data_IF_266023234362
#
_entry.id   IF_266023234362
#
_cell.length_a   1.000
_cell.length_b   1.000
_cell.length_c   1.000
_cell.angle_alpha   90.00
_cell.angle_beta   90.00
_cell.angle_gamma   90.00
#
_symmetry.space_group_name_H-M   'P 1'
#
loop_
_entity.id
_entity.type
_entity.pdbx_description
1 polymer ?
#
# COMPACT_ATOMS: atom_id res chain seq x y z
N UNK A 1 -3.18 -9.79 29.29
CA UNK A 1 -3.19 -8.59 28.53
C UNK A 1 -2.95 -9.44 27.15
N UNK A 2 -1.52 -9.90 26.20
CA UNK A 2 -1.05 -9.75 25.43
C UNK A 2 -1.81 -11.19 24.83
N UNK A 3 -1.98 -12.02 25.86
CA UNK A 3 -2.60 -13.63 25.11
C UNK A 3 -3.87 -13.54 24.42
N UNK A 4 -4.73 -12.64 25.32
CA UNK A 4 -6.14 -12.32 25.29
C UNK A 4 -6.21 -12.11 24.44
N UNK A 5 -5.80 -10.81 23.53
CA UNK A 5 -5.79 -9.71 22.68
C UNK A 5 -5.54 -10.31 21.23
N UNK A 6 -4.61 -11.38 21.36
CA UNK A 6 -4.26 -11.77 20.17
C UNK A 6 -5.25 -13.18 19.86
N UNK A 7 -5.69 -13.56 20.65
CA UNK A 7 -6.56 -14.82 20.66
C UNK A 7 -7.81 -13.85 19.90
N UNK A 8 -8.31 -12.80 20.26
CA UNK A 8 -9.80 -11.52 20.10
C UNK A 8 -9.72 -11.48 18.23
N UNK A 9 -8.32 -11.26 17.86
CA UNK A 9 -7.66 -11.13 16.81
C UNK A 9 -7.88 -12.11 15.87
N UNK A 10 -7.47 -13.09 16.07
CA UNK A 10 -7.45 -14.26 15.89
C UNK A 10 -8.77 -14.81 15.60
N UNK A 11 -9.97 -14.86 16.22
CA UNK A 11 -11.07 -15.38 16.36
C UNK A 11 -11.72 -14.32 15.56
N UNK A 12 -11.52 -13.04 15.20
CA UNK A 12 -12.59 -12.46 14.12
C UNK A 12 -12.08 -12.41 13.10
N UNK A 13 -10.36 -12.53 12.45
CA UNK A 13 -9.83 -12.79 11.57
C UNK A 13 -10.58 -14.29 10.81
N UNK A 14 -10.87 -15.14 11.99
CA UNK A 14 -11.35 -16.10 11.34
C UNK A 14 -12.61 -16.38 11.02
N UNK A 15 -13.58 -15.56 11.70
CA UNK A 15 -14.68 -14.99 11.69
C UNK A 15 -15.15 -14.38 9.99
N UNK A 16 -14.18 -13.68 9.52
CA UNK A 16 -14.37 -12.98 8.54
C UNK A 16 -14.09 -13.44 6.87
N UNK A 17 -12.78 -15.00 7.34
CA UNK A 17 -12.39 -15.38 6.43
C UNK A 17 -13.28 -16.39 5.72
N UNK A 18 -14.22 -16.96 7.02
CA UNK A 18 -15.21 -17.71 6.89
C UNK A 18 -17.00 -17.00 6.16
N UNK A 19 -16.69 -15.82 6.72
CA UNK A 19 -17.93 -15.02 6.13
C UNK A 19 -17.39 -15.06 4.12
N UNK A 20 -16.12 -14.44 4.15
CA UNK A 20 -15.41 -14.52 3.07
C UNK A 20 -15.63 -15.54 2.22
N UNK A 21 -15.45 -16.39 2.37
CA UNK A 21 -15.45 -17.90 2.20
C UNK A 21 -16.90 -17.99 0.94
N UNK A 22 -17.73 -17.82 1.78
CA UNK A 22 -19.35 -18.32 1.17
C UNK A 22 -19.24 -17.35 -0.52
N UNK A 23 -18.59 -16.68 -0.86
CA UNK A 23 -18.43 -15.80 -1.89
C UNK A 23 -17.51 -15.34 -2.74
N UNK A 24 -16.15 -16.28 -1.98
CA UNK A 24 -15.10 -16.18 -2.96
C UNK A 24 -13.93 -17.10 -2.36
N UNK A 25 -13.28 -17.51 -3.12
CA UNK A 25 -12.40 -18.36 -3.23
C UNK A 25 -11.40 -17.91 -2.61
N UNK A 26 -11.36 -18.19 -0.90
CA UNK A 26 -10.20 -17.74 -0.03
C UNK A 26 -8.59 -18.69 -0.13
N UNK A 27 -7.63 -17.82 -0.26
CA UNK A 27 -6.18 -18.31 -0.34
C UNK A 27 -5.92 -17.93 0.77
N UNK A 28 -5.44 -18.23 1.85
CA UNK A 28 -4.59 -18.24 2.83
C UNK A 28 -3.21 -18.52 2.95
N UNK A 29 -1.95 -17.66 2.92
CA UNK A 29 -0.99 -18.23 2.37
C UNK A 29 0.21 -17.72 3.68
N UNK A 30 0.06 -18.64 4.62
CA UNK A 30 0.46 -18.53 6.29
C UNK A 30 2.27 -18.96 6.12
N UNK A 31 2.88 -18.06 6.91
CA UNK A 31 4.66 -17.78 6.76
C UNK A 31 4.70 -18.18 7.81
N UNK A 32 3.75 -18.61 9.18
CA UNK A 32 4.27 -18.27 10.73
C UNK A 32 4.87 -19.74 10.71
N UNK A 33 5.61 -19.78 12.31
CA UNK A 33 6.05 -21.08 12.50
C UNK A 33 4.93 -22.36 12.14
N UNK A 34 6.11 -22.99 12.28
CA UNK A 34 4.90 -24.54 11.92
C UNK A 34 3.73 -24.74 13.00
N UNK A 35 4.33 -24.76 14.61
CA UNK A 35 3.50 -24.69 15.56
C UNK A 35 2.22 -23.94 15.36
N UNK A 36 2.41 -22.51 15.16
CA UNK A 36 1.33 -21.64 14.70
C UNK A 36 0.61 -21.95 13.16
N UNK A 37 1.02 -22.73 12.66
CA UNK A 37 0.43 -23.14 11.17
C UNK A 37 -0.20 -24.13 11.52
N UNK A 38 0.09 -24.83 12.50
CA UNK A 38 -0.93 -26.00 12.90
C UNK A 38 -2.04 -25.69 13.57
N UNK A 39 -1.76 -24.67 14.36
CA UNK A 39 -3.02 -24.18 15.11
C UNK A 39 -4.24 -23.78 14.08
N UNK A 40 -3.23 -22.80 12.79
CA UNK A 40 -4.18 -21.50 11.77
C UNK A 40 -5.09 -22.96 11.00
N UNK A 41 -4.22 -24.14 10.58
CA UNK A 41 -5.05 -25.32 9.73
C UNK A 41 -6.29 -25.57 10.18
N UNK A 42 -5.98 -26.23 11.66
CA UNK A 42 -7.06 -27.04 12.65
C UNK A 42 -8.49 -26.17 12.38
N UNK A 43 -8.46 -24.71 12.21
CA UNK A 43 -9.84 -23.10 11.97
C UNK A 43 -9.48 -23.34 10.86
N UNK A 44 -9.15 -23.15 9.68
CA UNK A 44 -9.29 -22.87 8.15
C UNK A 44 -9.25 -23.66 7.36
N UNK A 45 -8.75 -25.12 7.13
CA UNK A 45 -8.67 -25.57 6.62
C UNK A 45 -10.06 -26.23 5.84
N UNK A 46 -11.46 -26.00 6.60
CA UNK A 46 -12.41 -26.57 6.42
C UNK A 46 -13.22 -25.58 5.37
N UNK A 47 -12.97 -24.64 5.23
CA UNK A 47 -13.23 -23.43 4.27
C UNK A 47 -12.30 -22.33 3.98
N UNK A 48 -11.06 -22.67 3.73
CA UNK A 48 -9.72 -21.70 3.03
C UNK A 48 -9.35 -23.04 2.17
N UNK A 49 -8.17 -22.22 1.33
CA UNK A 49 -6.94 -23.05 0.70
C UNK A 49 -5.87 -22.37 1.78
N UNK A 50 -5.77 -23.42 2.92
CA UNK A 50 -4.52 -22.39 3.65
C UNK A 50 -3.07 -23.00 3.53
N UNK A 51 -1.98 -22.58 3.14
CA UNK A 51 -1.08 -23.24 2.36
C UNK A 51 0.07 -22.40 2.99
N UNK A 52 1.36 -23.10 2.84
CA UNK A 52 2.49 -22.43 3.45
C UNK A 52 3.06 -21.39 1.91
N UNK A 53 4.19 -20.43 2.50
CA UNK A 53 4.68 -19.81 1.14
C UNK A 53 5.67 -20.99 0.39
N UNK A 54 5.37 -21.10 -0.78
CA UNK A 54 6.17 -21.81 -2.11
C UNK A 54 7.85 -21.38 -1.23
N UNK A 55 8.58 -23.31 -1.80
CA UNK A 55 9.48 -22.84 -1.02
C UNK A 55 10.97 -22.68 -2.22
N UNK A 56 10.13 -22.80 -3.46
CA UNK A 56 10.81 -22.53 -4.64
C UNK A 56 11.23 -20.96 -5.09
N UNK A 57 9.88 -20.48 -4.19
CA UNK A 57 10.13 -18.72 -4.03
C UNK A 57 11.20 -17.93 -3.62
N UNK A 58 12.36 -17.94 -4.28
CA UNK A 58 13.40 -16.79 -3.33
C UNK A 58 13.33 -15.78 -3.35
N UNK A 59 12.91 -15.22 -3.07
CA UNK A 59 12.83 -13.29 -2.76
C UNK A 59 12.58 -12.87 -1.08
N UNK A 60 13.28 -11.70 -1.18
CA UNK A 60 14.05 -11.40 0.43
C UNK A 60 12.26 -10.57 1.06
N UNK A 61 11.79 -10.26 -0.02
CA UNK A 61 10.04 -9.44 0.84
C UNK A 61 9.24 -10.67 1.01
N UNK A 62 8.65 -11.27 2.17
CA UNK A 62 7.64 -12.25 2.69
C UNK A 62 6.60 -11.86 2.47
N UNK A 63 5.69 -10.82 2.04
CA UNK A 63 4.92 -10.64 1.72
C UNK A 63 4.36 -11.11 0.26
N UNK A 64 5.93 -10.42 -0.79
CA UNK A 64 5.63 -10.67 -2.12
C UNK A 64 5.72 -12.44 -2.30
N UNK A 65 6.26 -12.89 -1.43
CA UNK A 65 6.57 -14.72 -1.34
C UNK A 65 5.09 -14.84 -1.61
N UNK A 66 4.46 -14.85 -0.32
CA UNK A 66 2.95 -15.25 -0.19
C UNK A 66 2.33 -15.01 -1.34
N UNK A 67 2.21 -13.75 -1.45
CA UNK A 67 1.30 -13.04 -3.18
C UNK A 67 1.67 -14.26 -4.41
N UNK A 68 2.67 -14.18 -4.82
CA UNK A 68 3.95 -15.30 -5.58
C UNK A 68 3.20 -16.74 -5.48
N UNK A 69 3.09 -16.88 -4.37
CA UNK A 69 2.48 -18.41 -4.45
C UNK A 69 0.94 -18.58 -4.54
N UNK A 70 0.01 -17.88 -3.64
CA UNK A 70 -1.66 -17.25 -3.99
C UNK A 70 -1.39 -17.21 -5.62
N UNK A 71 -0.74 -16.28 -6.54
CA UNK A 71 -1.28 -16.13 -7.24
C UNK A 71 -0.97 -17.47 -8.43
N UNK A 72 -0.22 -19.08 -8.18
CA UNK A 72 0.24 -19.91 -8.19
C UNK A 72 -0.84 -20.64 -8.34
N UNK A 73 -1.78 -20.92 -7.12
CA UNK A 73 -2.29 -22.24 -6.69
C UNK A 73 -4.00 -21.31 -6.87
N UNK A 74 -4.26 -19.62 -6.98
CA UNK A 74 -5.55 -19.12 -7.71
C UNK A 74 -6.29 -20.00 -8.81
N UNK A 75 -7.43 -19.73 -8.92
CA UNK A 75 -8.03 -20.24 -9.79
C UNK A 75 -8.57 -19.62 -10.70
N UNK A 76 -9.00 -18.01 -10.20
CA UNK A 76 -9.86 -17.40 -10.78
C UNK A 76 -9.40 -16.17 -11.00
N UNK A 77 -9.86 -15.42 -12.22
CA UNK A 77 -9.32 -14.81 -13.07
C UNK A 77 -8.61 -12.80 -12.53
N UNK A 78 -9.95 -12.75 -11.39
CA UNK A 78 -10.22 -11.83 -10.75
C UNK A 78 -9.53 -11.77 -8.91
N UNK A 79 -8.23 -11.52 -9.02
CA UNK A 79 -7.71 -11.62 -7.28
C UNK A 79 -7.93 -10.17 -6.54
N UNK A 80 -7.92 -10.74 -5.44
CA UNK A 80 -7.67 -9.74 -4.29
C UNK A 80 -6.58 -9.91 -3.31
N UNK A 81 -5.46 -8.86 -3.21
CA UNK A 81 -4.59 -9.53 -2.49
C UNK A 81 -4.91 -8.15 -1.25
N UNK A 82 -4.86 -9.19 0.11
CA UNK A 82 -4.73 -8.15 1.21
C UNK A 82 -4.13 -8.60 1.90
N UNK A 83 -3.73 -7.55 3.02
CA UNK A 83 -3.14 -7.89 4.34
C UNK A 83 -4.13 -8.23 5.17
N UNK A 84 -3.57 -9.20 6.22
CA UNK A 84 -4.62 -9.71 7.21
C UNK A 84 -5.11 -8.53 8.18
N UNK A 85 -4.85 -7.29 7.94
CA UNK A 85 -5.38 -6.04 8.76
C UNK A 85 -7.02 -5.55 7.92
N UNK A 86 -6.81 -6.22 6.67
CA UNK A 86 -7.55 -5.70 5.75
C UNK A 86 -9.66 -6.06 5.74
N UNK A 87 -10.56 -5.79 5.68
CA UNK A 87 -12.05 -5.70 5.94
C UNK A 87 -12.33 -5.33 4.46
N UNK A 88 -12.74 -6.33 3.43
CA UNK A 88 -13.86 -5.76 2.61
C UNK A 88 -15.18 -6.21 3.42
N UNK A 89 -16.02 -5.33 2.43
CA UNK A 89 -17.72 -5.70 2.41
C UNK A 89 -17.92 -6.35 1.67
N UNK A 90 -19.54 -6.48 1.47
CA UNK A 90 -19.81 -7.05 0.15
C UNK A 90 -19.99 -6.22 -1.18
N UNK A 91 -19.74 -5.05 -0.54
CA UNK A 91 -20.22 -4.00 -1.79
C UNK A 91 -19.03 -3.48 -2.58
N UNK A 92 -17.93 -3.70 -1.21
CA UNK A 92 -16.59 -3.16 -2.07
C UNK A 92 -15.98 -4.47 -2.89
N UNK A 93 -16.34 -5.71 -2.31
CA UNK A 93 -15.61 -6.68 -3.17
C UNK A 93 -16.32 -6.48 -5.05
N UNK A 94 -17.84 -6.38 -4.62
CA UNK A 94 -18.31 -6.64 -6.17
C UNK A 94 -18.03 -5.59 -6.60
N UNK A 95 -17.34 -4.06 -6.63
CA UNK A 95 -17.48 -3.00 -6.69
C UNK A 95 -15.78 -3.22 -7.38
N UNK A 96 -14.44 -3.69 -6.92
CA UNK A 96 -13.58 -4.21 -7.06
C UNK A 96 -13.23 -5.07 -8.12
N UNK A 97 -14.39 -6.18 -7.84
CA UNK A 97 -14.51 -7.38 -9.31
C UNK A 97 -15.27 -6.42 -10.96
N UNK A 98 -15.92 -5.64 -10.08
CA UNK A 98 -17.03 -4.60 -11.81
C UNK A 98 -15.53 -4.05 -12.12
N UNK A 99 -14.83 -3.13 -11.48
CA UNK A 99 -13.75 -2.23 -11.88
C UNK A 99 -12.57 -3.30 -12.66
N UNK A 100 -12.54 -4.64 -12.38
CA UNK A 100 -11.32 -5.52 -12.91
C UNK A 100 -11.97 -6.13 -14.39
N UNK A 101 -13.13 -5.59 -14.58
CA UNK A 101 -13.47 -6.17 -15.99
C UNK A 101 -12.57 -5.18 -17.05
N UNK A 102 -12.55 -4.06 -17.04
CA UNK A 102 -11.85 -2.88 -17.60
C UNK A 102 -10.47 -2.94 -17.15
N UNK A 103 -10.00 -2.89 -16.24
CA UNK A 103 -8.54 -2.73 -15.48
C UNK A 103 -8.24 -3.97 -14.96
N UNK A 104 -6.75 -3.59 -14.94
CA UNK A 104 -5.52 -4.88 -14.89
C UNK A 104 -5.26 -4.77 -13.54
N UNK A 105 -5.64 -3.87 -12.52
CA UNK A 105 -5.09 -3.39 -11.50
C UNK A 105 -6.33 -2.28 -10.59
N UNK A 106 -7.16 -2.41 -9.76
CA UNK A 106 -7.69 -1.53 -8.41
C UNK A 106 -6.81 -1.41 -7.80
N UNK A 107 -6.77 -0.18 -7.13
CA UNK A 107 -6.07 0.41 -5.99
C UNK A 107 -7.36 1.31 -4.99
N UNK A 108 -7.91 0.74 -3.99
CA UNK A 108 -8.81 1.27 -3.31
C UNK A 108 -8.24 2.31 -2.46
N UNK A 109 -9.17 2.80 -1.05
CA UNK A 109 -8.72 3.73 -0.32
C UNK A 109 -8.82 2.74 1.06
N UNK A 110 -7.56 2.54 1.74
CA UNK A 110 -7.86 2.16 2.96
C UNK A 110 -8.11 3.73 4.00
N UNK A 111 -8.85 3.20 5.34
CA UNK A 111 -9.34 3.65 6.22
C UNK A 111 -9.06 2.82 7.58
N UNK A 112 -8.55 3.53 8.67
CA UNK A 112 -8.76 3.03 9.95
C UNK A 112 -9.66 2.75 10.46
N UNK A 113 -10.05 1.51 11.30
CA UNK A 113 -11.19 1.46 11.90
C UNK A 113 -11.02 -0.06 12.83
N UNK A 114 -10.52 0.66 14.46
CA UNK A 114 -10.75 1.89 15.02
C UNK A 114 -9.61 2.99 14.71
N UNK A 115 -9.64 4.16 14.88
CA UNK A 115 -9.37 5.39 14.60
C UNK A 115 -8.51 5.47 16.16
N UNK A 116 -7.47 5.34 16.38
CA UNK A 116 -6.77 5.58 17.75
C UNK A 116 -5.33 6.66 16.78
N UNK A 117 -5.28 7.56 18.47
CA UNK A 117 -4.46 8.79 17.34
C UNK A 117 -3.56 8.62 17.00
N UNK A 118 -2.51 7.49 16.18
CA UNK A 118 -1.33 7.38 16.05
C UNK A 118 -2.04 6.86 14.71
N UNK A 119 -3.09 6.53 14.44
CA UNK A 119 -3.41 6.21 12.67
C UNK A 119 -4.32 7.26 12.32
N UNK A 120 -5.00 8.36 13.32
CA UNK A 120 -5.37 9.56 13.13
C UNK A 120 -4.16 10.80 12.51
N UNK A 121 -3.08 10.44 13.21
CA UNK A 121 -2.13 11.00 12.83
C UNK A 121 -1.65 10.85 11.19
N UNK A 122 -1.49 9.58 10.93
CA UNK A 122 -1.15 9.18 9.68
C UNK A 122 -2.27 9.40 8.10
N UNK A 123 -3.50 9.42 9.17
CA UNK A 123 -4.51 9.56 8.23
C UNK A 123 -4.16 11.26 7.31
N UNK A 124 -3.71 11.97 8.11
CA UNK A 124 -3.19 12.83 7.62
C UNK A 124 -2.18 12.84 5.94
N UNK A 125 -1.52 11.66 5.81
CA UNK A 125 -1.21 11.26 4.80
C UNK A 125 -1.76 10.62 4.09
N UNK A 126 -2.78 10.10 4.43
CA UNK A 126 -3.47 9.59 3.61
C UNK A 126 -4.66 10.84 2.63
N UNK A 127 -4.82 11.83 3.24
CA UNK A 127 -6.18 13.11 2.70
C UNK A 127 -4.78 13.51 1.82
N UNK A 128 -3.74 13.77 2.25
CA UNK A 128 -2.45 14.51 1.13
C UNK A 128 -2.29 13.86 -0.48
N UNK A 129 -2.29 12.52 0.28
CA UNK A 129 -2.25 11.41 -0.93
C UNK A 129 -3.37 11.19 -1.99
N UNK A 130 -4.86 11.78 -1.54
CA UNK A 130 -5.86 11.49 -2.37
C UNK A 130 -6.05 12.87 -3.16
N UNK A 131 -5.27 14.07 -2.37
CA UNK A 131 -4.64 14.86 -3.81
C UNK A 131 -4.18 14.42 -5.23
N UNK A 132 -2.99 13.85 -4.60
CA UNK A 132 -2.15 13.55 -6.56
C UNK A 132 -2.02 12.02 -6.40
N UNK A 133 -3.52 11.54 -6.28
CA UNK A 133 -3.54 10.37 -7.17
C UNK A 133 -4.13 9.03 -6.30
N UNK A 134 -4.41 8.79 -5.34
CA UNK A 134 -4.55 8.30 -3.81
C UNK A 134 -3.74 7.56 -2.92
N UNK A 135 -3.99 7.09 -2.17
CA UNK A 135 -3.13 6.39 -0.77
C UNK A 135 -2.72 4.96 -1.46
N UNK A 136 -1.53 4.06 -1.15
CA UNK A 136 -1.22 3.21 -1.03
C UNK A 136 -1.66 2.34 -0.04
N UNK A 137 -2.75 1.22 -0.74
CA UNK A 137 -3.50 0.71 0.62
C UNK A 137 -2.56 -0.83 0.69
N UNK A 138 -3.06 -1.17 1.95
CA UNK A 138 -3.04 -2.76 2.45
C UNK A 138 -3.41 -3.67 1.38
N UNK A 139 -3.90 -3.36 0.28
CA UNK A 139 -4.91 -4.39 -0.55
C UNK A 139 -4.31 -3.65 -2.16
N UNK A 140 -4.92 -4.79 -3.12
CA UNK A 140 -5.03 -4.69 -4.52
C UNK A 140 -5.96 -5.35 -5.21
N UNK A 141 -6.97 -4.71 -6.22
CA UNK A 141 -7.88 -6.24 -7.05
C UNK A 141 -6.70 -6.15 -8.10
N UNK A 142 -5.99 -7.66 -8.71
CA UNK A 142 -5.25 -7.48 -9.86
C UNK A 142 -6.50 -8.49 -10.40
N UNK A 143 -5.89 -8.43 -11.98
CA UNK A 143 -5.92 -9.39 -13.24
C UNK A 143 -4.98 -10.72 -12.74
N UNK A 144 -5.35 -11.78 -12.97
CA UNK A 144 -4.20 -13.02 -12.32
C UNK A 144 -3.75 -12.98 -14.17
N UNK A 145 -4.12 -13.53 -14.82
CA UNK A 145 -3.43 -13.70 -16.80
C UNK A 145 -2.53 -12.61 -16.72
N UNK A 146 -2.37 -11.31 -16.23
CA UNK A 146 -1.31 -10.37 -16.75
C UNK A 146 0.06 -10.50 -15.75
N UNK A 147 -0.72 -10.71 -14.26
CA UNK A 147 0.84 -10.46 -13.58
C UNK A 147 1.43 -12.23 -13.67
N UNK A 148 0.43 -13.22 -14.14
CA UNK A 148 1.24 -14.78 -14.41
C UNK A 148 2.25 -14.62 -15.83
N UNK A 149 1.49 -13.50 -16.56
CA UNK A 149 2.44 -12.98 -17.96
C UNK A 149 3.15 -12.40 -18.26
N UNK A 150 3.61 -11.76 -16.75
CA UNK A 150 4.93 -10.87 -16.14
C UNK A 150 5.75 -11.22 -15.73
N UNK A 151 5.57 -13.57 -15.07
CA UNK A 151 6.19 -13.85 -13.98
C UNK A 151 6.37 -13.33 -13.02
N UNK A 152 5.21 -12.58 -12.70
CA UNK A 152 4.91 -12.03 -11.03
C UNK A 152 5.81 -10.77 -11.10
N UNK A 153 6.12 -10.35 -9.63
CA UNK A 153 6.48 -8.70 -9.58
C UNK A 153 7.91 -8.88 -8.98
N UNK A 154 9.17 -8.55 -8.53
CA UNK A 154 10.08 -8.81 -7.66
C UNK A 154 9.90 -8.09 -6.25
N UNK A 155 10.44 -9.36 -5.80
CA UNK A 155 10.07 -9.47 -4.14
C UNK A 155 11.33 -8.86 -3.51
N UNK A 156 12.62 -8.59 -4.31
CA UNK A 156 13.73 -7.78 -4.17
C UNK A 156 14.00 -6.39 -3.18
N UNK A 157 12.36 -5.89 -3.53
CA UNK A 157 12.34 -4.57 -3.06
C UNK A 157 11.19 -4.35 -2.26
N UNK A 158 11.47 -3.26 -1.89
CA UNK A 158 10.77 -2.89 0.07
C UNK A 158 9.07 -2.45 -0.46
N UNK A 159 9.07 -1.39 -1.49
CA UNK A 159 7.79 -0.67 -1.45
C UNK A 159 7.15 -1.62 -2.94
N UNK A 160 6.84 -2.90 -2.33
CA UNK A 160 5.84 -3.95 -2.77
C UNK A 160 4.85 -4.02 -4.00
N UNK A 161 4.15 -2.75 -2.98
CA UNK A 161 2.40 -2.66 -3.62
C UNK A 161 3.26 -1.69 -5.26
N UNK A 162 3.91 -0.80 -4.88
CA UNK A 162 4.41 -0.11 -5.74
C UNK A 162 5.06 -0.44 -6.94
N UNK A 163 6.22 -1.83 -6.84
CA UNK A 163 6.59 -2.50 -7.71
C UNK A 163 5.35 -3.22 -8.44
N UNK A 164 4.51 -4.05 -7.98
CA UNK A 164 3.33 -4.76 -8.82
C UNK A 164 2.75 -3.80 -9.77
N UNK A 165 1.97 -2.60 -9.38
CA UNK A 165 1.80 -1.36 -9.67
C UNK A 165 2.41 -1.10 -11.12
N UNK A 166 3.46 -0.93 -10.98
CA UNK A 166 4.52 -0.41 -11.91
C UNK A 166 4.62 -2.04 -12.80
N UNK A 167 4.80 -3.05 -12.32
CA UNK A 167 5.01 -4.36 -13.18
C UNK A 167 3.70 -4.28 -14.38
N UNK A 168 2.92 -4.07 -13.80
CA UNK A 168 1.04 -4.25 -14.38
C UNK A 168 1.51 -2.92 -15.20
N UNK A 169 1.51 -1.65 -15.42
CA UNK A 169 1.70 -0.58 -16.15
C UNK A 169 2.36 -0.98 -17.19
N UNK A 170 4.15 -1.47 -17.06
CA UNK A 170 5.11 -1.55 -18.03
C UNK A 170 4.91 -3.03 -18.85
N UNK A 171 3.95 -3.62 -18.35
CA UNK A 171 3.23 -4.83 -19.44
C UNK A 171 2.21 -3.82 -19.81
N UNK A 172 1.63 -2.71 -19.88
CA UNK A 172 0.77 -2.04 -20.64
C UNK A 172 -0.69 -2.58 -19.70
N UNK A 173 -0.43 -2.82 -18.64
CA UNK A 173 -2.20 -2.84 -18.23
C UNK A 173 -2.45 -1.77 -17.30
N UNK A 174 -3.67 -1.11 -17.37
CA UNK A 174 -4.37 -0.13 -16.69
C UNK A 174 -4.50 -0.52 -15.63
N UNK A 175 -4.17 0.81 -14.93
CA UNK A 175 -4.75 1.12 -13.23
C UNK A 175 -5.69 2.18 -13.32
N UNK A 176 -6.64 1.63 -12.05
CA UNK A 176 -7.61 2.19 -11.83
C UNK A 176 -7.71 2.37 -10.41
N UNK A 177 -7.94 4.08 -10.17
CA UNK A 177 -7.49 4.42 -8.46
C UNK A 177 -9.02 5.22 -7.74
N UNK A 178 -9.98 4.79 -7.55
CA UNK A 178 -11.60 4.32 -7.05
C UNK A 178 -11.09 5.53 -5.83
N UNK A 179 -11.71 6.20 -5.87
CA UNK A 179 -10.99 7.37 -4.68
C UNK A 179 -12.23 7.53 -3.87
N UNK A 180 -13.75 6.83 -4.30
CA UNK A 180 -14.87 6.14 -3.61
C UNK A 180 -14.82 5.04 -3.07
N UNK A 181 -14.07 4.19 -3.55
CA UNK A 181 -14.15 2.93 -2.82
C UNK A 181 -13.23 2.94 -1.48
N UNK A 182 -14.35 2.63 -0.65
CA UNK A 182 -13.36 2.62 0.73
C UNK A 182 -13.25 0.93 1.34
N UNK A 183 -12.28 0.57 1.77
CA UNK A 183 -11.75 -0.33 2.23
C UNK A 183 -11.33 -0.49 3.89
N UNK A 184 -12.00 -0.93 4.98
CA UNK A 184 -11.57 -0.96 6.32
C UNK A 184 -10.16 -1.64 6.62
N UNK A 185 -9.59 -1.22 7.29
CA UNK A 185 -8.20 -1.59 7.87
C UNK A 185 -8.06 -1.02 9.50
N UNK A 186 -7.65 -2.69 9.79
CA UNK A 186 -7.07 -2.29 11.48
C UNK A 186 -5.83 -1.68 11.68
N UNK A 187 -5.55 -0.81 12.48
CA UNK A 187 -5.02 -0.45 13.24
C UNK A 187 -3.67 -0.67 13.66
N UNK A 188 -2.36 -0.30 13.14
CA UNK A 188 -1.52 -1.29 14.00
C UNK A 188 -1.33 -0.81 15.49
N UNK A 189 -0.83 -1.55 16.21
CA UNK A 189 -0.45 -0.59 17.66
C UNK A 189 0.56 0.33 17.66
N UNK A 190 0.54 1.11 18.40
CA UNK A 190 1.62 2.16 18.69
C UNK A 190 2.65 1.96 18.44
N UNK A 191 2.97 1.08 19.29
CA UNK A 191 4.73 0.03 19.09
C UNK A 191 5.18 -0.02 17.85
N UNK A 192 4.34 -0.79 17.24
CA UNK A 192 4.69 -1.28 15.57
C UNK A 192 4.47 0.07 14.85
N UNK A 193 3.70 0.76 15.16
CA UNK A 193 3.12 2.10 14.07
C UNK A 193 4.62 2.60 14.39
N UNK A 194 5.26 3.02 15.09
CA UNK A 194 6.37 3.66 15.19
C UNK A 194 7.63 3.87 14.69
N UNK A 195 8.06 2.05 14.94
CA UNK A 195 8.99 0.92 14.26
C UNK A 195 8.81 1.39 12.95
N UNK A 196 8.11 1.76 12.38
CA UNK A 196 7.72 1.36 10.83
C UNK A 196 8.06 2.60 10.07
N UNK A 197 8.50 3.80 10.91
CA UNK A 197 8.32 4.95 10.23
C UNK A 197 9.31 5.59 9.31
N UNK A 198 10.76 5.36 10.10
CA UNK A 198 11.98 5.13 9.01
C UNK A 198 11.97 4.32 7.74
N UNK A 199 11.12 3.13 7.92
CA UNK A 199 11.20 2.35 7.23
C UNK A 199 10.12 2.87 6.02
N UNK A 200 9.02 2.85 5.71
CA UNK A 200 8.15 3.92 5.59
C UNK A 200 8.81 5.27 4.68
N UNK A 201 9.53 5.68 5.32
CA UNK A 201 10.08 6.97 4.58
C UNK A 201 11.26 6.63 3.67
N UNK A 202 11.90 5.43 3.72
CA UNK A 202 12.77 4.74 3.02
C UNK A 202 12.20 4.64 1.04
N UNK A 203 10.86 4.04 1.48
CA UNK A 203 9.74 3.97 0.23
C UNK A 203 9.99 5.53 -0.77
N UNK A 204 10.50 6.41 -0.59
CA UNK A 204 10.28 7.64 -1.44
C UNK A 204 11.55 7.90 -2.00
N UNK A 205 12.58 6.90 -1.82
CA UNK A 205 13.62 6.55 -2.50
C UNK A 205 13.30 5.94 -3.96
N UNK A 206 12.09 5.43 -3.86
CA UNK A 206 11.27 4.97 -5.38
C UNK A 206 11.02 6.13 -6.03
N UNK A 207 10.54 6.93 -5.66
CA UNK A 207 10.00 8.45 -6.54
C UNK A 207 10.65 9.37 -6.27
N UNK A 208 12.12 9.80 -7.14
CA UNK A 208 13.16 10.81 -6.83
C UNK A 208 12.96 12.42 -6.86
N UNK A 209 11.41 12.81 -7.28
CA UNK A 209 10.29 14.11 -7.20
C UNK A 209 10.32 14.42 -5.81
N UNK A 210 9.55 13.47 -5.09
CA UNK A 210 8.72 13.09 -3.69
C UNK A 210 10.26 13.52 -3.09
N UNK A 211 11.35 12.81 -3.06
CA UNK A 211 11.87 12.21 -2.28
C UNK A 211 13.03 13.54 -2.33
N UNK A 212 12.74 14.38 -3.10
CA UNK A 212 13.51 15.79 -3.48
C UNK A 212 12.55 16.84 -2.64
N UNK A 213 11.27 17.11 -2.74
CA UNK A 213 10.40 17.79 -1.92
C UNK A 213 10.69 17.83 -0.84
N UNK A 214 10.88 15.95 0.15
CA UNK A 214 10.44 15.87 1.09
C UNK A 214 11.56 16.40 2.38
N UNK A 215 12.84 15.85 1.98
CA UNK A 215 14.18 16.79 1.97
C UNK A 215 14.68 17.99 1.92
N UNK A 216 13.56 18.71 1.43
CA UNK A 216 14.06 20.37 1.29
C UNK A 216 13.22 21.25 2.28
N UNK A 217 11.82 19.66 3.03
CA UNK A 217 10.90 20.62 3.75
C UNK A 217 11.65 20.96 5.06
N UNK A 218 12.69 20.18 5.85
CA UNK A 218 13.32 20.21 7.17
C UNK A 218 14.43 21.52 6.74
N UNK A 219 14.98 21.73 5.67
CA UNK A 219 16.09 22.73 5.91
C UNK A 219 15.51 24.06 5.35
N UNK A 220 14.21 24.08 4.56
CA UNK A 220 13.34 25.30 4.48
C UNK A 220 12.56 25.84 5.84
N UNK A 221 12.29 24.82 6.38
CA UNK A 221 10.99 24.99 7.37
C UNK A 221 12.35 26.27 8.54
N UNK A 222 13.22 25.12 8.69
CA UNK A 222 14.88 25.64 9.42
C UNK A 222 15.10 26.99 9.15
N UNK A 223 15.10 27.23 7.96
CA UNK A 223 15.39 28.82 7.24
C UNK A 223 14.35 30.10 7.92
N UNK A 224 12.94 29.11 7.44
CA UNK A 224 11.91 30.49 7.87
C UNK A 224 11.63 30.78 8.98
N UNK A 225 11.75 30.12 9.94
CA UNK A 225 12.17 30.08 11.16
C UNK A 225 13.13 30.71 12.25
N UNK A 226 14.47 30.78 11.57
CA UNK A 226 16.09 31.51 11.65
C UNK A 226 15.63 32.75 11.11
N UNK A 227 15.00 33.02 9.94
CA UNK A 227 15.12 34.20 9.35
C UNK A 227 13.53 35.06 9.83
N UNK A 228 12.41 33.93 10.71
CA UNK A 228 11.47 34.92 11.24
C UNK A 228 10.45 35.19 10.31
N UNK A 229 10.14 34.35 9.41
CA UNK A 229 9.01 34.82 8.49
C UNK A 229 8.12 33.72 8.30
N UNK A 230 7.73 34.30 9.57
CA UNK A 230 6.67 33.87 10.13
C UNK A 230 5.26 33.74 9.53
N UNK A 231 4.97 34.96 8.64
CA UNK A 231 4.01 34.71 7.75
C UNK A 231 3.56 33.89 6.44
N UNK A 232 4.83 33.69 5.73
CA UNK A 232 5.44 32.22 5.55
C UNK A 232 4.96 30.96 5.77
N UNK A 233 5.88 30.79 7.05
CA UNK A 233 5.70 29.51 7.70
C UNK A 233 4.45 28.86 8.30
N UNK A 234 3.20 30.16 8.67
CA UNK A 234 1.86 29.60 8.62
C UNK A 234 1.02 29.85 7.73
N UNK A 235 1.56 30.57 6.64
CA UNK A 235 0.62 30.51 5.35
C UNK A 235 0.71 29.03 4.71
N UNK A 236 2.47 28.55 4.84
CA UNK A 236 2.49 27.15 4.39
C UNK A 236 1.90 25.78 5.42
N UNK A 237 1.40 25.72 6.58
CA UNK A 237 0.81 25.24 7.54
C UNK A 237 -0.45 24.92 7.21
N UNK A 238 -1.02 26.55 6.94
CA UNK A 238 -2.32 26.68 6.12
C UNK A 238 -2.73 26.00 4.87
N UNK A 239 -1.47 25.80 3.93
CA UNK A 239 -1.80 25.08 2.67
C UNK A 239 -1.88 24.04 2.95
N UNK A 240 -1.01 23.34 4.05
CA UNK A 240 -0.88 21.90 4.31
C UNK A 240 -2.31 21.75 4.04
N UNK A 241 -3.19 22.30 5.58
CA UNK A 241 -4.31 21.72 6.08
C UNK A 241 -4.98 22.01 4.59
N UNK A 242 -5.10 22.86 4.36
CA UNK A 242 -6.19 23.13 3.03
C UNK A 242 -6.21 22.03 1.73
N UNK A 243 -4.98 21.54 1.60
CA UNK A 243 -4.94 20.63 0.55
C UNK A 243 -4.87 19.04 1.03
N UNK A 244 -4.80 18.41 2.86
CA UNK A 244 -5.72 17.62 3.37
C UNK A 244 -7.02 17.52 3.17
N UNK A 245 -7.53 18.88 3.31
CA UNK A 245 -8.85 19.25 3.59
C UNK A 245 -9.66 19.05 2.42
N UNK A 246 -9.19 19.26 1.00
CA UNK A 246 -9.88 19.06 -0.53
C UNK A 246 -9.44 17.77 -0.79
N UNK A 247 -8.16 17.14 0.02
CA UNK A 247 -8.41 15.41 -0.18
C UNK A 247 -9.39 14.85 0.71
N UNK A 248 -10.02 15.08 2.12
CA UNK A 248 -10.99 15.05 2.33
C UNK A 248 -11.88 14.75 1.81
N UNK A 249 -12.66 16.05 1.53
CA UNK A 249 -13.80 16.46 0.86
C UNK A 249 -14.25 15.35 -0.96
N UNK A 250 -12.63 14.96 -1.27
CA UNK A 250 -12.94 14.42 -2.48
C UNK A 250 -13.42 13.35 -3.35
N UNK A 251 -14.16 12.83 -3.78
CA UNK A 251 -15.14 11.74 -3.78
C UNK A 251 -15.12 10.88 -2.66
N UNK A 252 -16.26 11.74 -2.47
CA UNK A 252 -17.12 11.15 -0.77
C UNK A 252 -15.85 10.91 0.49
N UNK A 253 -14.66 11.40 0.55
CA UNK A 253 -13.58 11.06 1.61
C UNK A 253 -14.49 11.59 2.99
N UNK A 254 -15.27 12.91 3.14
CA UNK A 254 -16.03 13.42 4.33
C UNK A 254 -16.76 12.25 4.91
N UNK A 255 -17.05 11.53 4.37
CA UNK A 255 -17.96 10.53 5.10
C UNK A 255 -17.24 9.27 5.58
N UNK A 256 -15.71 9.27 5.57
CA UNK A 256 -14.84 8.10 6.23
C UNK A 256 -13.98 9.37 7.36
N UNK A 257 -13.32 9.98 6.42
CA UNK A 257 -12.50 10.76 7.32
C UNK A 257 -12.97 11.93 7.82
N UNK A 258 -12.19 11.95 9.21
CA UNK A 258 -12.36 12.94 10.30
C UNK A 258 -11.73 14.31 9.44
N UNK A 259 -12.50 15.67 10.28
CA UNK A 259 -11.56 17.11 10.23
C UNK A 259 -10.80 16.88 10.75
N UNK A 260 -10.19 16.39 11.98
CA UNK A 260 -9.24 16.65 12.68
C UNK A 260 -7.53 15.33 12.19
N UNK A 261 -8.01 14.49 11.07
CA UNK A 261 -6.84 14.24 10.16
C UNK A 261 -6.53 14.95 9.28
N UNK A 262 -7.00 16.62 9.12
CA UNK A 262 -7.03 17.34 8.17
C UNK A 262 -5.77 18.56 8.78
N UNK A 263 -6.10 18.64 10.12
CA UNK A 263 -5.46 19.40 11.28
C UNK A 263 -3.89 18.78 11.44
N UNK A 264 -4.06 17.40 11.54
CA UNK A 264 -2.76 16.38 12.04
C UNK A 264 -1.80 16.42 10.87
N UNK A 265 -2.35 16.87 9.78
CA UNK A 265 -1.59 16.52 8.06
C UNK A 265 -0.27 17.82 8.05
N UNK A 266 -0.30 18.58 8.93
CA UNK A 266 0.76 19.44 8.41
C UNK A 266 2.31 18.61 9.70
N UNK A 267 1.33 17.95 10.56
CA UNK A 267 2.38 17.46 12.40
C UNK A 267 2.73 15.58 11.56
N UNK A 268 1.97 15.31 10.02
CA UNK A 268 2.98 14.24 10.00
C UNK A 268 3.85 14.84 8.99
N UNK A 269 3.76 16.12 7.97
CA UNK A 269 4.60 15.90 6.76
C UNK A 269 5.73 16.58 7.83
N UNK A 270 5.77 17.27 9.01
CA UNK A 270 7.06 17.49 9.35
C UNK A 270 7.72 16.11 10.05
N UNK A 271 6.73 15.03 10.78
CA UNK A 271 7.65 13.36 10.90
C UNK A 271 8.34 13.06 9.48
N UNK A 272 7.72 12.97 8.83
CA UNK A 272 8.26 12.64 7.31
C UNK A 272 9.23 13.44 7.04
N UNK A 273 9.39 14.46 7.14
CA UNK A 273 10.67 15.20 6.72
C UNK A 273 11.53 15.25 7.40
N UNK A 274 11.27 14.42 9.05
CA UNK A 274 12.51 13.93 9.46
C UNK A 274 12.64 12.49 9.43
N UNK A 275 12.48 11.91 8.91
CA UNK A 275 12.33 10.29 8.95
C UNK A 275 12.84 9.88 7.45
N UNK A 276 12.33 11.03 6.60
CA UNK A 276 13.07 10.37 5.22
C UNK A 276 14.96 11.16 5.27
N UNK A 277 15.28 12.25 6.36
CA UNK A 277 16.91 12.15 6.09
C UNK A 277 17.19 10.84 7.39
N UNK A 278 16.76 10.26 8.30
CA UNK A 278 17.32 9.42 8.63
C UNK A 278 16.80 7.94 7.26
N UNK A 279 16.17 7.94 6.60
CA UNK A 279 16.05 6.71 5.66
C UNK A 279 17.30 6.56 4.99
N UNK A 280 17.90 8.28 4.33
CA UNK A 280 18.68 8.48 3.42
C UNK A 280 20.25 8.29 4.16
N UNK A 281 20.18 8.56 5.61
CA UNK A 281 21.71 7.86 6.85
C UNK A 281 21.52 6.68 6.72
N UNK A 282 20.59 5.62 6.96
CA UNK A 282 20.57 4.26 7.07
C UNK A 282 21.00 3.79 4.88
N UNK A 283 20.63 4.49 4.19
CA UNK A 283 20.82 4.41 3.28
C UNK A 283 22.70 4.60 2.69
N UNK A 284 22.45 5.34 3.30
CA UNK A 284 24.39 5.54 2.97
C UNK A 284 25.11 5.12 4.17
N UNK A 285 24.94 4.93 5.11
CA UNK A 285 25.63 3.94 5.72
C UNK A 285 25.47 2.12 5.77
N UNK A 286 24.73 1.81 5.24
CA UNK A 286 24.46 0.54 5.52
C UNK A 286 24.00 -0.32 4.04
N UNK A 287 24.12 0.49 3.07
CA UNK A 287 23.36 0.31 1.86
C UNK A 287 21.99 -0.20 1.27
N UNK A 288 21.32 -0.55 2.42
CA UNK A 288 19.77 -0.61 2.41
C UNK A 288 19.10 -0.64 4.13
N UNK A 289 17.95 -1.01 4.00
CA UNK A 289 17.53 -1.31 5.18
C UNK A 289 16.86 -2.53 5.77
N UNK A 290 17.33 -2.49 6.91
CA UNK A 290 16.83 -3.73 7.35
C UNK A 290 15.68 -4.74 7.45
N UNK A 291 15.49 -5.62 6.76
CA UNK A 291 13.92 -6.76 6.79
C UNK A 291 13.70 -8.12 6.92
N UNK A 292 13.76 -8.75 7.86
CA UNK A 292 13.98 -9.90 8.14
C UNK A 292 14.79 -10.43 8.38
N UNK A 293 15.67 -10.26 8.56
CA UNK A 293 17.02 -10.51 8.91
C UNK A 293 18.24 -10.75 7.73
N UNK A 294 17.55 -10.11 6.61
CA UNK A 294 18.18 -9.44 5.25
C UNK A 294 18.04 -8.32 4.86
N UNK A 295 19.38 -7.90 3.71
CA UNK A 295 18.86 -5.63 3.81
C UNK A 295 18.75 -5.93 2.20
N UNK A 296 17.36 -5.07 2.31
CA UNK A 296 16.59 -4.58 1.03
C UNK A 296 17.27 -3.48 0.76
N UNK A 297 18.19 -3.31 -0.49
CA UNK A 297 18.99 -1.85 -1.33
C UNK A 297 17.73 -1.62 -1.61
N UNK A 298 16.99 -1.63 -2.60
CA UNK A 298 16.08 -0.66 -3.48
C UNK A 298 14.68 -0.69 -2.76
N UNK A 299 13.99 0.63 -3.13
CA UNK A 299 13.16 1.09 -2.74
C UNK A 299 11.93 -0.08 -3.65
N UNK A 300 12.18 0.54 -5.04
CA UNK A 300 11.08 -0.37 -6.23
C UNK A 300 12.41 -0.09 -7.45
N UNK A 301 11.54 -1.02 -8.25
CA UNK A 301 12.71 -0.84 -9.70
C UNK A 301 11.82 0.22 -10.82
N UNK A 302 12.96 1.00 -10.94
CA UNK A 302 12.52 2.14 -12.27
C UNK A 302 11.52 1.42 -13.58
N UNK A 303 10.77 2.24 -13.36
CA UNK A 303 9.50 2.52 -14.53
C UNK A 303 10.05 2.13 -15.78
N UNK A 304 11.29 2.83 -16.62
CA UNK A 304 12.18 2.35 -17.60
C UNK A 304 12.62 1.03 -17.70
N UNK A 305 13.28 0.44 -16.20
CA UNK A 305 13.77 -0.86 -16.42
C UNK A 305 12.81 -2.49 -16.17
N UNK A 306 11.38 -1.64 -15.71
CA UNK A 306 10.19 -2.79 -15.92
C UNK A 306 9.68 -2.18 -17.35
N UNK A 307 9.56 -1.55 -17.95
CA UNK A 307 9.14 -1.29 -19.74
C UNK A 307 10.12 -2.08 -20.85
N UNK A 308 11.06 -2.28 -20.24
CA UNK A 308 12.43 -2.90 -21.06
C UNK A 308 12.13 -4.23 -20.88
N UNK A 309 11.86 -4.67 -18.90
CA UNK A 309 11.91 -6.13 -19.08
C UNK A 309 10.42 -6.73 -19.50
N UNK A 310 9.64 -6.03 -19.69
CA UNK A 310 8.24 -6.49 -20.21
C UNK A 310 7.80 -6.06 -21.25
N UNK A 311 8.42 -5.25 -22.21
CA UNK A 311 8.21 -5.05 -23.50
C UNK A 311 7.32 -6.31 -24.54
N UNK A 312 7.76 -7.31 -24.01
CA UNK A 312 7.57 -9.08 -24.93
C UNK A 312 6.13 -9.23 -24.45
N UNK A 313 6.23 -9.48 -23.30
CA UNK A 313 4.74 -9.30 -22.64
C UNK A 313 3.61 -8.20 -23.18
N UNK A 314 3.75 -7.07 -23.21
CA UNK A 314 2.69 -5.73 -23.62
C UNK A 314 2.56 -6.22 -25.23
N UNK A 315 4.09 -6.75 -26.11
CA UNK A 315 3.26 -7.35 -27.79
C UNK A 315 2.52 -8.57 -27.93
N UNK A 316 2.93 -9.49 -27.05
CA UNK A 316 1.92 -11.07 -27.37
C UNK A 316 0.32 -10.48 -26.82
N UNK A 317 0.02 -9.80 -25.78
CA UNK A 317 -1.12 -9.77 -25.39
C UNK A 317 -1.92 -8.59 -26.35
N UNK A 318 -1.30 -8.21 -27.07
CA UNK A 318 -1.98 -7.21 -28.28
C UNK A 318 -2.62 -5.76 -27.09
N UNK A 319 -1.90 -5.22 -26.46
CA UNK A 319 -2.48 -3.74 -25.13
C UNK A 319 -1.98 -3.22 -25.85
N UNK A 320 -2.57 -2.26 -27.08
CA UNK A 320 -2.10 -1.09 -27.55
C UNK A 320 -2.25 -0.13 -26.81
N UNK A 321 -0.79 0.97 -27.09
CA UNK A 321 -0.67 2.16 -26.17
C UNK A 321 -2.17 2.97 -26.69
N UNK A 322 -3.17 3.18 -25.37
CA UNK A 322 -3.98 4.34 -25.59
C UNK A 322 -3.02 4.91 -25.13
N UNK A 323 -2.96 5.99 -25.65
CA UNK A 323 -2.41 7.45 -26.08
C UNK A 323 -3.26 8.61 -24.81
N UNK A 324 -2.64 8.36 -23.88
CA UNK A 324 -3.47 9.69 -22.56
C UNK A 324 -4.32 10.73 -23.22
N UNK A 325 -5.56 10.49 -23.13
CA UNK A 325 -6.30 11.40 -23.53
C UNK A 325 -7.06 12.14 -22.20
N UNK A 326 -6.03 11.96 -21.14
CA UNK A 326 -6.57 12.81 -19.75
C UNK A 326 -6.28 14.21 -19.75
N UNK A 327 -5.65 14.52 -20.85
CA UNK A 327 -4.96 16.23 -20.83
C UNK A 327 -5.64 17.14 -21.66
N UNK A 328 -6.87 17.03 -21.64
CA UNK A 328 -7.84 18.00 -21.97
C UNK A 328 -9.45 17.26 -21.66
N UNK A 329 -9.62 17.53 -20.31
CA UNK A 329 -10.79 17.71 -19.59
C UNK A 329 -10.64 18.65 -18.14
N UNK A 330 -9.63 19.71 -18.49
CA UNK A 330 -10.30 21.05 -17.73
C UNK A 330 -9.42 22.07 -18.62
N UNK A 331 -10.80 22.55 -18.99
CA UNK A 331 -11.12 24.29 -19.49
C UNK A 331 -12.16 24.74 -18.37
#
# INVERSE_FOLDING_TARGET
>A
MKCLQLKEESDELTSYLRWLSQSAEVLVIDGSPPDVFAAHAAHWNSFTVHLPPDPDISVLNGKVRGVLTGLRHATHEKLVIADDDVRYDEAALKRVAALLEDAHVVRPQNYFEPLPWHTLWDTGRTLLNRMTGGDWPGTLGVRRSLLLATGGYDGNVLFENLELIRTVRAAGGVEVVPLDLFVRRFPPNARHFWSQRVRQAYDELARPWRLAVLLSLLPLTLVLLLLRHWTAFTAGLLAIIGLAELGRRRDEGCKVFPVAASLLAPVWLAERAVCIWFALGVRLCTGGIAYHGSVITRAATPMKELCQRHNNVRTTLGIRKKRSSFAQQST
#
